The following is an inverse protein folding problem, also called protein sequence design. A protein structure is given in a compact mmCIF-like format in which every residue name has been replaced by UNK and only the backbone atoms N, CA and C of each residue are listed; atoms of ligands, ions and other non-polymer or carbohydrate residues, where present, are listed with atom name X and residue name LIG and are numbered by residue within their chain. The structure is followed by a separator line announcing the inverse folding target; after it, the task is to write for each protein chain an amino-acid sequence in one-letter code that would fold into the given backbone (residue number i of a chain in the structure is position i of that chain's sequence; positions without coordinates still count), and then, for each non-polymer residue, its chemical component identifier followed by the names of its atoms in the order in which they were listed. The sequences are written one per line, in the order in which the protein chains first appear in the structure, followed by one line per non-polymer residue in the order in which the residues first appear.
data_IF_260729479087
#
_entry.id   IF_260729479087
#
_cell.length_a   1.000
_cell.length_b   1.000
_cell.length_c   1.000
_cell.angle_alpha   90.00
_cell.angle_beta   90.00
_cell.angle_gamma   90.00
#
_symmetry.space_group_name_H-M   'P 1'
#
loop_
_entity.id
_entity.type
_entity.pdbx_description
1 polymer ?
#
# COMPACT_ATOMS: atom_id res chain seq x y z
N UNK A 1 2.02 5.13 -33.63
CA UNK A 1 3.32 5.00 -33.32
C UNK A 1 3.97 3.85 -32.61
N UNK A 2 4.12 2.52 -33.92
CA UNK A 2 4.19 0.79 -33.05
C UNK A 2 5.85 1.00 -32.74
N UNK A 3 6.28 1.04 -31.76
CA UNK A 3 7.86 0.76 -31.03
C UNK A 3 8.28 -0.47 -31.59
N UNK A 4 9.18 -0.22 -32.50
CA UNK A 4 9.52 -2.15 -33.34
C UNK A 4 9.96 -2.85 -32.58
N UNK A 5 9.62 -3.95 -32.34
CA UNK A 5 9.67 -4.96 -31.05
C UNK A 5 11.62 -5.20 -30.82
N UNK A 6 11.77 -5.41 -32.01
CA UNK A 6 13.31 -5.53 -32.21
C UNK A 6 14.31 -4.06 -31.12
N UNK A 7 13.69 -3.67 -30.93
CA UNK A 7 14.11 -2.16 -30.56
C UNK A 7 14.26 -2.41 -28.67
N UNK A 8 12.70 -2.59 -28.66
CA UNK A 8 11.94 -3.40 -27.35
C UNK A 8 13.44 -3.94 -26.34
N UNK A 9 13.74 -5.40 -27.26
CA UNK A 9 14.72 -6.39 -26.68
C UNK A 9 15.93 -6.23 -26.63
N UNK A 10 16.39 -5.42 -27.16
CA UNK A 10 17.47 -4.80 -27.36
C UNK A 10 17.65 -3.69 -26.12
N UNK A 11 16.34 -3.14 -25.74
CA UNK A 11 16.48 -1.89 -24.64
C UNK A 11 17.14 -2.71 -23.26
N UNK A 12 15.39 -3.66 -23.26
CA UNK A 12 15.50 -4.65 -21.96
C UNK A 12 17.06 -5.11 -21.65
N UNK A 13 17.50 -5.73 -22.70
CA UNK A 13 18.61 -6.41 -22.43
C UNK A 13 19.89 -5.39 -21.87
N UNK A 14 20.25 -4.12 -22.13
CA UNK A 14 21.12 -3.18 -21.94
C UNK A 14 20.92 -2.75 -20.64
N UNK A 15 19.56 -2.90 -20.33
CA UNK A 15 18.98 -2.41 -19.20
C UNK A 15 19.07 -3.57 -18.00
N UNK A 16 19.48 -4.73 -18.04
CA UNK A 16 19.32 -6.17 -16.98
C UNK A 16 21.16 -5.92 -16.88
N UNK A 17 21.66 -5.69 -18.31
CA UNK A 17 23.41 -5.63 -18.10
C UNK A 17 23.74 -4.53 -17.32
N UNK A 18 23.62 -3.12 -17.51
CA UNK A 18 23.05 -2.06 -16.54
C UNK A 18 23.07 -2.48 -14.80
N UNK A 19 22.06 -3.04 -14.77
CA UNK A 19 21.52 -3.91 -13.30
C UNK A 19 22.99 -4.57 -12.80
N UNK A 20 23.29 -5.68 -13.59
CA UNK A 20 24.31 -5.83 -12.99
C UNK A 20 25.54 -6.01 -12.80
N UNK A 21 26.06 -4.85 -13.67
CA UNK A 21 27.49 -4.36 -13.33
C UNK A 21 27.45 -2.75 -12.28
N UNK A 22 26.15 -2.22 -11.94
CA UNK A 22 26.29 -2.03 -10.99
C UNK A 22 25.97 -2.35 -9.55
N UNK A 23 25.12 -3.61 -9.70
CA UNK A 23 25.44 -4.43 -8.74
C UNK A 23 26.60 -4.89 -7.76
N UNK A 24 27.47 -5.24 -8.76
CA UNK A 24 28.86 -5.69 -8.51
C UNK A 24 29.59 -4.67 -8.44
N UNK A 25 29.31 -3.40 -8.70
CA UNK A 25 30.08 -2.41 -8.06
C UNK A 25 30.07 -1.86 -6.57
N UNK A 26 28.15 -2.20 -5.57
CA UNK A 26 27.93 -1.88 -5.06
C UNK A 26 28.30 -3.08 -3.91
N UNK A 27 28.69 -4.42 -4.31
CA UNK A 27 29.16 -5.64 -3.62
C UNK A 27 30.60 -5.21 -3.33
N UNK A 28 31.10 -4.78 -4.26
CA UNK A 28 32.86 -4.29 -4.08
C UNK A 28 32.93 -3.44 -3.61
N UNK A 29 32.17 -2.09 -3.14
CA UNK A 29 32.22 -0.94 -2.62
C UNK A 29 31.89 -1.61 -0.85
N UNK A 30 31.09 -2.16 -0.66
CA UNK A 30 30.24 -2.78 0.37
C UNK A 30 30.92 -3.54 0.99
N UNK A 31 31.78 -4.81 0.71
CA UNK A 31 33.29 -5.47 1.39
C UNK A 31 34.52 -4.93 1.27
N UNK A 32 34.85 -3.50 0.51
CA UNK A 32 35.81 -2.62 0.75
C UNK A 32 35.51 -1.92 2.20
N UNK A 33 34.63 -1.38 2.14
CA UNK A 33 34.52 -0.50 3.39
C UNK A 33 34.18 -0.94 4.79
N UNK A 34 33.35 -2.20 4.55
CA UNK A 34 33.09 -3.59 5.83
C UNK A 34 35.27 -3.77 6.21
N UNK A 35 35.66 -4.11 5.35
CA UNK A 35 37.12 -4.94 5.57
C UNK A 35 37.74 -3.59 6.23
N UNK A 36 37.59 -2.88 5.69
CA UNK A 36 38.45 -1.17 6.00
C UNK A 36 37.93 -0.81 7.95
N UNK A 37 36.88 -0.85 7.88
CA UNK A 37 36.29 -0.77 9.17
C UNK A 37 36.65 -1.97 10.10
N UNK A 38 36.77 -3.05 9.95
CA UNK A 38 37.00 -3.97 10.74
C UNK A 38 38.74 -3.94 11.13
N UNK A 39 39.64 -3.94 10.24
CA UNK A 39 41.29 -3.75 10.08
C UNK A 39 41.07 -2.55 11.14
N UNK A 40 40.58 -1.36 10.96
CA UNK A 40 40.41 0.02 12.38
C UNK A 40 39.99 -0.72 13.67
N UNK A 41 39.08 -1.71 13.78
CA UNK A 41 38.53 -2.10 14.98
C UNK A 41 39.17 -3.26 15.27
N UNK A 42 39.86 -3.77 14.82
CA UNK A 42 41.26 -5.54 15.34
C UNK A 42 42.41 -4.26 15.68
N UNK A 43 42.92 -3.14 14.90
CA UNK A 43 44.00 -2.57 15.37
C UNK A 43 43.81 -1.82 16.48
N UNK A 44 42.45 -1.01 16.96
CA UNK A 44 41.97 -0.49 18.22
C UNK A 44 42.03 -1.81 19.30
N UNK A 45 41.44 -2.92 19.03
CA UNK A 45 41.43 -3.84 19.80
C UNK A 45 42.49 -4.14 20.53
N UNK A 46 43.78 -3.95 20.19
CA UNK A 46 44.89 -4.88 20.19
C UNK A 46 45.52 -5.88 19.57
N UNK A 47 44.82 -6.59 18.82
CA UNK A 47 45.31 -7.94 18.12
C UNK A 47 46.60 -7.78 17.38
N UNK A 48 47.32 -8.96 17.29
CA UNK A 48 48.38 -9.63 16.91
C UNK A 48 48.14 -8.65 15.23
N UNK A 49 49.12 -8.51 14.76
CA UNK A 49 49.15 -7.51 13.32
C UNK A 49 48.83 -8.94 12.51
N UNK A 50 49.36 -9.71 12.47
CA UNK A 50 49.25 -11.25 11.14
C UNK A 50 47.73 -11.47 11.17
N UNK A 51 47.16 -11.35 12.61
CA UNK A 51 45.62 -11.48 12.90
C UNK A 51 44.65 -10.58 12.28
N UNK A 52 45.26 -9.24 12.18
CA UNK A 52 44.19 -8.22 11.62
C UNK A 52 43.67 -8.26 10.08
N UNK A 53 44.85 -8.76 9.13
CA UNK A 53 44.18 -9.12 8.26
C UNK A 53 42.90 -10.28 7.81
N UNK A 54 43.07 -11.25 8.47
CA UNK A 54 42.15 -12.08 8.60
C UNK A 54 40.24 -11.46 9.22
N UNK A 55 40.65 -10.70 10.04
CA UNK A 55 39.56 -10.23 10.74
C UNK A 55 39.03 -9.40 9.62
N UNK A 56 39.74 -8.72 9.07
CA UNK A 56 39.54 -7.35 7.78
C UNK A 56 39.09 -8.44 6.48
N UNK A 57 39.69 -9.34 6.33
CA UNK A 57 38.87 -10.30 5.18
C UNK A 57 37.40 -10.87 5.62
N UNK A 58 37.52 -11.89 7.16
CA UNK A 58 35.83 -11.72 7.40
C UNK A 58 34.75 -10.92 7.51
N UNK A 59 35.57 -9.77 8.12
CA UNK A 59 34.77 -8.38 8.60
C UNK A 59 34.19 -8.09 7.02
N UNK A 60 34.88 -8.16 5.92
CA UNK A 60 34.64 -7.17 4.92
C UNK A 60 33.67 -8.37 4.16
N UNK A 61 33.50 -9.61 4.30
CA UNK A 61 32.82 -10.83 3.79
C UNK A 61 31.15 -11.11 4.27
N UNK A 62 31.16 -10.95 5.33
CA UNK A 62 30.06 -10.67 6.63
C UNK A 62 29.50 -9.29 6.62
N UNK A 63 30.01 -8.51 6.48
CA UNK A 63 29.36 -7.01 5.78
C UNK A 63 29.10 -6.89 4.19
N UNK A 64 29.87 -7.48 3.21
CA UNK A 64 29.07 -7.65 2.29
C UNK A 64 27.94 -8.10 2.23
N UNK A 65 27.63 -9.55 2.76
CA UNK A 65 26.04 -10.39 2.72
C UNK A 65 24.99 -9.47 3.20
N UNK A 66 25.65 -8.81 4.09
CA UNK A 66 24.94 -8.37 5.64
C UNK A 66 24.18 -7.44 4.45
N UNK A 67 24.74 -6.42 3.85
CA UNK A 67 24.79 -5.24 2.84
C UNK A 67 23.78 -5.55 1.89
N UNK A 68 24.01 -7.06 0.61
CA UNK A 68 23.47 -7.72 -0.05
C UNK A 68 22.10 -8.39 0.56
N UNK A 69 21.62 -8.61 1.82
CA UNK A 69 20.68 -9.37 2.32
C UNK A 69 19.80 -7.91 2.70
N UNK A 70 20.75 -6.96 3.36
CA UNK A 70 19.79 -5.38 3.62
C UNK A 70 19.20 -5.06 2.57
N UNK A 71 19.79 -4.70 1.77
CA UNK A 71 19.35 -4.19 0.28
C UNK A 71 18.05 -4.86 -0.33
N UNK A 72 18.23 -5.99 -0.50
CA UNK A 72 17.03 -7.12 -0.82
C UNK A 72 15.67 -7.19 0.05
N UNK A 73 16.36 -7.09 1.65
CA UNK A 73 15.21 -6.93 2.57
C UNK A 73 14.44 -5.69 2.20
N UNK A 74 15.23 -4.58 2.16
CA UNK A 74 14.57 -3.49 1.55
C UNK A 74 13.45 -2.87 0.70
N UNK A 75 14.41 -3.74 -0.59
CA UNK A 75 14.02 -3.57 -1.68
C UNK A 75 12.29 -4.62 -1.69
N UNK A 76 12.31 -5.61 -0.79
CA UNK A 76 11.03 -6.10 -0.82
C UNK A 76 10.37 -6.11 0.03
N UNK A 77 10.60 -4.77 1.19
CA UNK A 77 9.78 -4.19 1.76
C UNK A 77 9.13 -2.79 0.68
N UNK A 78 10.10 -2.50 -0.20
CA UNK A 78 9.51 -1.02 -1.07
C UNK A 78 8.48 -2.21 -1.94
N UNK A 79 9.05 -2.90 -2.10
CA UNK A 79 7.92 -3.66 -3.11
C UNK A 79 6.78 -3.80 -2.60
N UNK A 80 6.66 -4.64 -1.29
CA UNK A 80 5.35 -4.55 -0.96
C UNK A 80 4.73 -3.59 -0.17
N UNK A 81 5.41 -2.34 0.02
CA UNK A 81 4.89 -1.07 0.23
C UNK A 81 4.26 -0.51 -0.93
N UNK A 82 5.76 0.08 -2.05
CA UNK A 82 4.68 0.51 -3.49
C UNK A 82 4.05 -0.17 -4.37
N UNK A 83 4.29 -1.59 -4.06
CA UNK A 83 2.67 -1.87 -4.42
C UNK A 83 1.29 -2.05 -3.87
N UNK A 84 1.19 -1.64 -2.83
CA UNK A 84 0.07 -1.86 -1.87
C UNK A 84 -0.13 0.09 -1.66
N UNK A 85 0.81 0.82 -2.29
CA UNK A 85 0.49 2.02 -2.53
C UNK A 85 -0.08 2.68 -3.86
N UNK A 86 0.85 1.44 -4.87
CA UNK A 86 0.53 2.54 -6.16
C UNK A 86 -0.46 1.34 -6.85
N UNK A 87 -0.31 0.03 -6.36
CA UNK A 87 -1.42 -0.62 -6.99
C UNK A 87 -2.29 -1.44 -5.92
N UNK A 88 -3.39 -0.93 -5.36
CA UNK A 88 -4.37 -1.61 -4.20
C UNK A 88 -5.00 -2.32 -5.38
N UNK A 89 -4.89 -2.74 -6.44
CA UNK A 89 -6.10 -3.20 -7.42
C UNK A 89 -6.02 -3.52 -8.36
N UNK A 90 -5.60 -4.83 -8.95
CA UNK A 90 -5.92 -5.70 -10.19
C UNK A 90 -4.83 -5.67 -11.25
N UNK A 91 -5.34 -6.81 -12.08
CA UNK A 91 -4.76 -7.32 -13.13
C UNK A 91 -5.13 -6.02 -14.10
N UNK A 92 -3.90 -6.08 -15.11
CA UNK A 92 -3.76 -4.89 -16.68
C UNK A 92 -5.12 -4.52 -17.02
N UNK A 93 -6.06 -5.39 -16.92
CA UNK A 93 -7.15 -5.29 -17.72
C UNK A 93 -8.13 -4.30 -16.54
N UNK A 94 -7.95 -4.26 -15.39
CA UNK A 94 -8.67 -3.58 -14.53
C UNK A 94 -8.34 -1.96 -14.27
N UNK A 95 -7.32 -2.02 -14.47
CA UNK A 95 -6.76 -0.59 -14.52
C UNK A 95 -6.91 0.24 -15.73
N UNK A 96 -7.29 -0.72 -16.73
CA UNK A 96 -7.49 0.15 -18.07
C UNK A 96 -9.08 0.83 -17.79
N UNK A 97 -10.17 -0.63 -17.25
CA UNK A 97 -11.37 -0.21 -17.19
C UNK A 97 -11.49 1.56 -16.02
N UNK A 98 -10.65 1.11 -14.75
CA UNK A 98 -10.61 2.26 -14.27
C UNK A 98 -10.04 3.58 -14.92
N UNK A 99 -8.82 3.52 -15.40
CA UNK A 99 -8.38 4.57 -16.30
C UNK A 99 -9.46 5.26 -16.65
N UNK A 100 -10.36 4.59 -17.27
CA UNK A 100 -11.70 4.81 -18.44
C UNK A 100 -12.18 6.07 -17.39
N UNK A 101 -12.80 5.03 -16.80
CA UNK A 101 -13.91 5.25 -15.97
C UNK A 101 -13.51 7.10 -14.84
N UNK A 102 -12.44 6.94 -14.69
CA UNK A 102 -11.91 7.70 -13.90
C UNK A 102 -11.41 9.11 -14.61
N UNK A 103 -11.38 8.96 -15.87
CA UNK A 103 -11.18 10.05 -17.00
C UNK A 103 -12.60 10.67 -17.34
N UNK A 104 -14.08 10.04 -16.89
CA UNK A 104 -15.42 10.30 -17.35
C UNK A 104 -15.70 11.04 -15.79
N UNK A 105 -15.23 10.56 -14.64
CA UNK A 105 -15.13 10.81 -13.42
C UNK A 105 -14.51 12.26 -12.91
N UNK A 106 -13.82 12.51 -13.71
CA UNK A 106 -12.81 13.42 -13.83
C UNK A 106 -13.94 15.34 -14.99
N UNK A 107 -14.44 14.73 -15.78
CA UNK A 107 -15.26 15.38 -16.04
C UNK A 107 -16.75 15.48 -15.71
N UNK A 108 -16.69 15.20 -14.73
CA UNK A 108 -17.91 15.28 -13.78
C UNK A 108 -19.43 14.46 -14.31
N UNK A 109 -18.74 13.18 -14.66
CA UNK A 109 -19.41 12.36 -15.59
C UNK A 109 -19.68 11.02 -14.82
N UNK A 110 -19.79 11.06 -13.37
CA UNK A 110 -19.91 9.96 -12.97
C UNK A 110 -21.08 8.96 -12.83
N UNK A 111 -22.53 9.30 -13.42
CA UNK A 111 -22.90 8.43 -14.08
C UNK A 111 -22.80 6.99 -14.73
N UNK A 112 -22.43 7.98 -15.92
CA UNK A 112 -21.12 7.03 -17.38
C UNK A 112 -19.84 6.81 -16.40
N UNK A 113 -19.47 6.87 -15.56
CA UNK A 113 -18.03 5.79 -14.87
C UNK A 113 -18.87 4.93 -13.94
N UNK A 114 -19.71 5.14 -13.11
CA UNK A 114 -20.71 3.85 -12.84
C UNK A 114 -21.17 2.92 -14.07
N UNK A 115 -21.44 3.55 -14.95
CA UNK A 115 -22.02 2.29 -16.25
C UNK A 115 -20.59 1.61 -16.74
N UNK A 116 -19.32 2.12 -16.70
CA UNK A 116 -18.39 1.77 -17.59
C UNK A 116 -17.96 0.22 -16.26
N UNK A 117 -18.19 0.46 -14.79
CA UNK A 117 -18.02 -0.50 -13.65
C UNK A 117 -19.11 -1.49 -13.81
N UNK A 118 -20.35 -1.20 -13.95
CA UNK A 118 -21.48 -2.47 -14.05
C UNK A 118 -21.14 -3.15 -15.56
N UNK A 119 -20.15 -2.73 -17.01
CA UNK A 119 -20.29 -3.14 -18.05
C UNK A 119 -19.01 -4.48 -17.35
N UNK A 120 -17.77 -3.83 -16.83
CA UNK A 120 -16.70 -4.15 -16.65
C UNK A 120 -17.05 -5.50 -15.53
N UNK A 121 -17.73 -5.60 -14.53
CA UNK A 121 -18.61 -6.41 -13.64
C UNK A 121 -19.33 -7.30 -14.50
N UNK A 122 -20.18 -7.33 -15.59
CA UNK A 122 -20.99 -7.73 -16.20
C UNK A 122 -20.04 -8.63 -17.04
N UNK A 123 -18.73 -7.73 -16.98
CA UNK A 123 -18.07 -8.96 -18.33
C UNK A 123 -17.22 -10.31 -18.00
N UNK A 124 -16.48 -9.84 -16.44
CA UNK A 124 -15.62 -10.13 -15.72
C UNK A 124 -15.55 -10.49 -14.27
N UNK A 125 -16.89 -10.72 -14.07
CA UNK A 125 -17.42 -10.80 -12.63
C UNK A 125 -16.89 -9.79 -11.67
N UNK A 126 -18.09 -10.09 -10.21
CA UNK A 126 -17.64 -8.66 -9.24
C UNK A 126 -16.45 -9.30 -8.45
N UNK A 127 -15.50 -8.05 -9.18
CA UNK A 127 -13.82 -8.43 -8.19
C UNK A 127 -13.80 -6.98 -7.44
N UNK A 128 -13.02 -7.24 -6.29
CA UNK A 128 -13.12 -6.50 -5.10
C UNK A 128 -12.36 -4.91 -5.65
N UNK A 129 -11.12 -5.07 -6.79
CA UNK A 129 -10.71 -4.01 -7.45
C UNK A 129 -11.08 -3.35 -8.12
N UNK A 130 -12.51 -3.65 -8.53
CA UNK A 130 -13.55 -3.10 -9.39
C UNK A 130 -14.46 -2.38 -8.20
N UNK A 131 -14.69 -3.11 -7.53
CA UNK A 131 -15.61 -2.27 -6.18
C UNK A 131 -15.17 -1.09 -5.98
N UNK A 132 -13.83 -1.18 -5.34
CA UNK A 132 -12.89 -0.20 -4.76
C UNK A 132 -12.65 0.68 -5.59
N UNK A 133 -12.50 0.90 -6.58
CA UNK A 133 -12.57 1.56 -7.38
C UNK A 133 -13.12 1.96 -8.08
N UNK A 134 -14.51 1.94 -7.81
CA UNK A 134 -16.00 2.94 -8.61
C UNK A 134 -16.21 3.31 -6.91
N UNK A 135 -16.05 2.84 -6.12
CA UNK A 135 -16.22 3.53 -4.52
C UNK A 135 -15.33 4.49 -4.43
N UNK A 136 -14.22 4.47 -4.76
CA UNK A 136 -12.85 5.92 -4.63
C UNK A 136 -13.88 7.11 -5.60
N UNK A 137 -14.35 6.73 -6.62
CA UNK A 137 -14.90 7.79 -7.94
C UNK A 137 -15.78 8.35 -7.16
N UNK A 138 -17.21 7.57 -6.11
CA UNK A 138 -18.48 7.80 -5.74
C UNK A 138 -18.12 8.81 -4.56
N UNK A 139 -17.12 8.68 -4.19
CA UNK A 139 -16.99 9.38 -2.67
C UNK A 139 -15.70 10.90 -3.05
N UNK A 140 -15.68 10.92 -4.19
CA UNK A 140 -15.43 12.09 -4.83
C UNK A 140 -16.66 13.62 -4.16
N UNK A 141 -16.36 14.91 -4.39
CA UNK A 141 -17.40 15.65 -3.83
C UNK A 141 -19.25 15.91 -4.85
N UNK A 142 -18.66 15.61 -5.64
CA UNK A 142 -20.06 15.88 -6.69
C UNK A 142 -20.05 13.78 -6.58
N UNK A 143 -19.48 13.16 -6.04
CA UNK A 143 -20.02 11.69 -6.03
C UNK A 143 -21.38 11.48 -5.22
N UNK A 144 -21.66 10.13 -5.12
CA UNK A 144 -22.96 9.67 -4.77
C UNK A 144 -22.49 9.36 -3.53
N UNK A 145 -22.54 9.45 -2.40
CA UNK A 145 -22.49 8.97 -1.30
C UNK A 145 -23.29 7.75 -0.93
N UNK A 146 -24.15 7.15 -0.96
CA UNK A 146 -24.83 6.27 -1.17
C UNK A 146 -24.78 5.00 -2.18
N UNK A 147 -24.33 5.53 -3.30
CA UNK A 147 -23.85 4.28 -3.92
C UNK A 147 -22.25 4.06 -3.67
N UNK A 148 -21.38 4.67 -2.97
CA UNK A 148 -19.88 4.48 -2.27
C UNK A 148 -20.52 3.36 -1.22
N UNK A 149 -21.21 3.66 -0.05
CA UNK A 149 -21.93 2.81 0.88
C UNK A 149 -22.09 1.80 0.00
N UNK A 150 -23.38 1.38 -0.70
CA UNK A 150 -23.32 0.25 -1.41
C UNK A 150 -21.71 -0.70 -1.77
N UNK A 151 -21.26 0.42 -2.51
CA UNK A 151 -20.32 -0.37 -2.87
C UNK A 151 -19.22 -1.17 -2.10
N UNK A 152 -18.87 -0.39 -0.86
CA UNK A 152 -18.03 0.02 0.13
C UNK A 152 -18.17 -1.65 1.17
N UNK A 153 -19.86 -1.34 0.94
CA UNK A 153 -20.21 -2.82 1.98
C UNK A 153 -20.58 -4.20 1.15
N UNK A 154 -20.54 -4.22 -0.11
CA UNK A 154 -20.08 -5.54 -1.20
C UNK A 154 -18.56 -5.76 -1.05
N UNK A 155 -17.72 -4.71 -1.30
CA UNK A 155 -16.44 -4.64 -1.03
C UNK A 155 -15.99 -6.13 -0.20
N UNK A 156 -16.78 -5.59 1.09
CA UNK A 156 -16.54 -6.08 2.59
C UNK A 156 -16.82 -7.81 1.90
N UNK A 157 -17.73 -8.03 1.26
CA UNK A 157 -18.69 -9.29 1.53
C UNK A 157 -18.17 -10.20 0.12
N UNK A 158 -17.21 -9.34 -0.54
CA UNK A 158 -16.72 -10.31 -1.71
C UNK A 158 -15.61 -11.18 -1.21
N UNK A 159 -15.19 -12.18 -2.11
CA UNK A 159 -14.68 -13.10 -1.60
C UNK A 159 -13.34 -13.65 -2.11
N UNK A 160 -12.96 -12.54 -2.98
CA UNK A 160 -11.87 -12.28 -3.45
C UNK A 160 -11.33 -10.60 -2.49
N UNK A 161 -11.64 -10.09 -1.80
CA UNK A 161 -11.33 -8.88 -0.48
C UNK A 161 -10.13 -9.58 -0.08
N UNK A 162 -9.25 -8.69 0.30
CA UNK A 162 -8.21 -9.19 1.39
C UNK A 162 -8.78 -8.20 2.72
N UNK A 163 -7.75 -8.60 3.31
CA UNK A 163 -7.94 -8.24 5.11
C UNK A 163 -7.47 -6.42 4.87
N UNK A 164 -7.04 -6.17 4.10
CA UNK A 164 -6.51 -4.46 3.61
C UNK A 164 -7.49 -3.91 3.24
N UNK A 165 -8.56 -4.67 1.93
CA UNK A 165 -9.57 -4.53 1.48
C UNK A 165 -11.20 -3.82 2.53
N UNK A 166 -10.97 -5.09 3.39
CA UNK A 166 -11.78 -4.89 4.43
C UNK A 166 -11.50 -3.70 5.14
N UNK A 167 -10.22 -3.31 6.10
CA UNK A 167 -9.90 -1.82 6.64
C UNK A 167 -10.19 -1.13 6.26
N UNK A 168 -10.21 -1.28 4.65
CA UNK A 168 -10.25 0.14 4.08
C UNK A 168 -11.82 0.73 3.78
N UNK A 169 -12.45 -0.32 3.45
CA UNK A 169 -14.16 -0.24 3.41
C UNK A 169 -14.61 0.25 4.42
N UNK A 170 -13.76 -0.76 5.78
CA UNK A 170 -14.68 0.01 7.28
C UNK A 170 -14.39 1.37 7.37
N UNK A 171 -13.25 1.94 7.16
CA UNK A 171 -12.45 3.24 7.61
C UNK A 171 -13.60 3.83 6.22
N UNK A 172 -13.93 3.68 5.30
CA UNK A 172 -14.40 4.74 4.52
C UNK A 172 -15.81 4.90 5.20
N UNK A 173 -16.48 3.45 5.36
CA UNK A 173 -17.84 3.89 5.37
C UNK A 173 -17.77 4.50 7.27
N UNK A 174 -17.14 4.75 8.23
CA UNK A 174 -17.04 5.78 9.14
C UNK A 174 -16.87 6.79 8.45
N UNK A 175 -16.34 7.24 7.30
CA UNK A 175 -15.95 8.45 7.24
C UNK A 175 -17.36 9.43 6.24
N UNK A 176 -17.76 8.27 5.40
CA UNK A 176 -18.73 8.61 4.44
C UNK A 176 -20.07 8.54 5.97
N UNK A 177 -20.67 7.91 6.91
CA UNK A 177 -21.04 7.90 7.86
C UNK A 177 -21.20 9.41 8.43
N UNK A 178 -20.09 9.68 9.18
CA UNK A 178 -19.82 10.64 9.94
C UNK A 178 -19.95 12.25 8.87
N UNK A 179 -19.63 11.88 7.39
CA UNK A 179 -19.57 13.18 6.92
C UNK A 179 -20.64 13.52 5.60
N UNK A 180 -21.08 13.06 4.48
CA UNK A 180 -22.06 13.32 3.87
C UNK A 180 -23.30 12.90 4.37
N UNK A 181 -23.39 11.34 4.58
CA UNK A 181 -24.65 10.48 5.36
C UNK A 181 -25.79 11.21 6.85
N UNK A 182 -24.25 12.00 7.29
CA UNK A 182 -25.06 12.13 9.29
C UNK A 182 -25.51 10.93 9.93
N UNK A 183 -25.16 9.98 9.79
CA UNK A 183 -25.38 8.59 10.10
C UNK A 183 -24.78 8.61 11.44
N UNK A 184 -24.59 8.86 12.36
CA UNK A 184 -23.46 8.56 13.49
C UNK A 184 -24.26 7.13 14.04
N UNK A 185 -25.54 7.18 14.16
CA UNK A 185 -25.53 5.53 14.88
C UNK A 185 -24.53 4.46 13.90
N UNK A 186 -24.85 4.66 13.03
CA UNK A 186 -23.90 3.71 11.67
C UNK A 186 -22.41 3.74 12.00
N UNK A 187 -22.46 5.63 12.16
CA UNK A 187 -20.90 5.54 12.57
C UNK A 187 -20.00 4.88 13.27
N UNK A 188 -20.96 4.98 14.28
CA UNK A 188 -20.70 4.17 15.94
C UNK A 188 -20.19 3.08 15.50
N UNK A 189 -21.26 2.67 14.90
CA UNK A 189 -21.69 0.85 14.95
C UNK A 189 -20.06 0.17 14.03
N UNK A 190 -19.57 1.08 13.10
CA UNK A 190 -18.78 1.06 11.94
C UNK A 190 -17.38 0.94 12.84
N UNK A 191 -16.95 2.01 13.71
CA UNK A 191 -15.63 2.50 14.61
C UNK A 191 -15.76 1.24 15.66
N UNK A 192 -16.89 0.81 16.62
CA UNK A 192 -16.78 -0.59 17.24
C UNK A 192 -16.55 -1.59 16.28
N UNK A 193 -16.73 -2.28 15.27
CA UNK A 193 -16.50 -3.35 14.04
C UNK A 193 -14.96 -3.11 13.44
N UNK A 194 -14.72 -1.73 13.74
CA UNK A 194 -12.80 -1.10 13.17
C UNK A 194 -12.19 -1.73 14.56
N UNK A 195 -12.51 -1.67 15.72
CA UNK A 195 -11.81 -2.03 17.04
C UNK A 195 -11.55 -3.90 17.60
N UNK A 196 -13.28 -3.92 16.92
CA UNK A 196 -13.03 -5.13 17.18
C UNK A 196 -12.06 -6.34 16.38
N UNK A 197 -12.60 -6.11 14.89
CA UNK A 197 -11.94 -6.95 13.94
C UNK A 197 -10.65 -6.38 13.31
N UNK A 198 -9.41 -5.42 13.78
CA UNK A 198 -8.48 -5.30 13.34
C UNK A 198 -7.53 -4.75 15.34
N UNK A 199 -7.63 -5.53 15.97
CA UNK A 199 -7.04 -5.22 17.74
C UNK A 199 -5.29 -4.91 17.21
N UNK A 200 -5.13 -4.12 18.09
CA UNK A 200 -3.18 -4.12 18.37
C UNK A 200 -2.91 -2.78 16.95
N UNK A 201 -3.87 -2.23 15.62
CA UNK A 201 -3.84 -1.38 14.73
C UNK A 201 -4.10 -0.28 15.34
N UNK A 202 -3.15 0.84 14.78
CA UNK A 202 -3.53 2.11 14.92
C UNK A 202 -4.92 3.03 14.50
N UNK A 203 -5.77 1.90 13.56
CA UNK A 203 -6.50 2.37 13.02
C UNK A 203 -7.75 2.13 14.32
N UNK A 204 -8.05 0.90 15.11
CA UNK A 204 -8.37 0.67 15.95
C UNK A 204 -8.27 1.43 17.17
N UNK A 205 -7.07 1.65 17.20
CA UNK A 205 -6.58 2.62 18.47
C UNK A 205 -7.41 4.38 18.35
N UNK A 206 -7.34 4.59 17.05
CA UNK A 206 -8.20 5.50 16.69
C UNK A 206 -9.61 5.40 16.67
N UNK A 207 -10.12 4.25 16.58
CA UNK A 207 -11.40 4.19 16.69
C UNK A 207 -11.92 4.14 18.06
N UNK A 208 -10.99 3.40 19.34
CA UNK A 208 -11.94 3.43 20.58
C UNK A 208 -11.76 4.81 21.30
N UNK A 209 -10.82 5.70 20.42
CA UNK A 209 -10.82 6.97 21.21
C UNK A 209 -11.35 8.03 20.41
N UNK A 210 -12.50 7.92 19.41
CA UNK A 210 -13.30 8.28 18.45
C UNK A 210 -14.60 7.86 19.21
N UNK A 211 -14.69 6.71 19.68
CA UNK A 211 -15.84 6.39 20.52
C UNK A 211 -16.17 6.61 22.00
N UNK A 212 -14.87 6.86 22.68
CA UNK A 212 -15.09 7.35 23.64
C UNK A 212 -15.43 9.00 23.91
N UNK A 213 -15.27 9.75 22.72
CA UNK A 213 -14.94 11.50 22.45
C UNK A 213 -16.78 11.41 22.26
N UNK A 214 -17.29 10.72 21.52
CA UNK A 214 -18.48 10.26 20.96
C UNK A 214 -19.70 10.19 21.79
N UNK A 215 -18.99 9.49 23.16
CA UNK A 215 -19.74 9.26 24.04
C UNK A 215 -19.95 10.41 24.81
N UNK A 216 -18.68 11.05 25.26
CA UNK A 216 -19.05 12.17 26.00
C UNK A 216 -20.07 13.19 25.35
N UNK A 217 -19.69 13.76 24.10
CA UNK A 217 -20.64 14.42 23.27
C UNK A 217 -22.34 14.12 23.52
N UNK A 218 -22.40 12.76 23.64
CA UNK A 218 -24.00 12.13 23.81
C UNK A 218 -24.33 12.69 25.04
N UNK A 219 -23.51 12.38 26.19
CA UNK A 219 -23.83 12.42 27.56
C UNK A 219 -24.25 14.11 28.05
N UNK A 220 -23.09 14.57 27.72
CA UNK A 220 -23.29 16.26 27.46
C UNK A 220 -24.67 17.21 27.07
N UNK A 221 -25.02 16.41 25.94
CA UNK A 221 -26.43 16.79 25.19
C UNK A 221 -27.66 16.89 26.58
N UNK A 222 -27.56 15.27 26.70
CA UNK A 222 -28.52 14.84 27.63
C UNK A 222 -28.45 16.17 29.12
N UNK A 223 -27.39 16.24 28.94
CA UNK A 223 -27.70 17.36 30.56
C UNK A 223 -27.93 18.72 30.32
N UNK A 224 -28.49 19.44 29.14
CA UNK A 224 -29.03 20.60 28.71
C UNK A 224 -30.15 20.42 27.74
N UNK A 225 -30.88 20.25 28.20
CA UNK A 225 -32.58 20.16 27.28
C UNK A 225 -33.38 21.36 27.63
#
# INVERSE_FOLDING_TARGET
MTMDPVLLEQAVHRERQRGRRNWLAIAVYACSCFGILSFVFASVGRVPFPQRFYVAAMGGLIGGVFTIIGVQLVQAFTQFGVRAMLEPGGSGRDAVVHSHAEAMAVRGNFEAASKAFDQARAEHGERASLLRAEADIQLRQDGNPERARELLMRLRRSSDATRADELYATHRLVDLYLGPLQDDARAMAELRRLAERFPGTRDAEGALAELQRRRALMNDRHEHP
#
